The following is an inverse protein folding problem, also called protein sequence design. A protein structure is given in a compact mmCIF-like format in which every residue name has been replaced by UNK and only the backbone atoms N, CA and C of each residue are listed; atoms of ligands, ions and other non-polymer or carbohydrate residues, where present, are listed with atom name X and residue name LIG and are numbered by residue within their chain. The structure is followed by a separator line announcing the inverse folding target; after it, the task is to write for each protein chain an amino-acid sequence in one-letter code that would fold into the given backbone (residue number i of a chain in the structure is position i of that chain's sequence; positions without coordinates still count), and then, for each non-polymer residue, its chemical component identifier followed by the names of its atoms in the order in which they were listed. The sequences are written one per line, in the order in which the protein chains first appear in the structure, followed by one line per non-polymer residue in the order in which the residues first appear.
data_IF_964468467782
#
_entry.id   IF_964468467782
#
_cell.length_a   1.000
_cell.length_b   1.000
_cell.length_c   1.000
_cell.angle_alpha   90.00
_cell.angle_beta   90.00
_cell.angle_gamma   90.00
#
_symmetry.space_group_name_H-M   'P 1'
#
loop_
_entity.id
_entity.type
_entity.pdbx_description
1 polymer ?
#
# COMPACT_ATOMS: atom_id res chain seq x y z
N UNK A 1 12.84 -6.80 -9.55
CA UNK A 1 11.03 -5.95 -10.25
C UNK A 1 11.15 -4.78 -10.37
N UNK A 2 10.84 -3.66 -11.12
CA UNK A 2 10.35 -2.10 -10.92
C UNK A 2 9.69 -2.04 -10.07
N UNK A 3 10.29 -0.97 -8.82
CA UNK A 3 9.71 -0.54 -8.31
C UNK A 3 8.50 0.41 -8.65
N UNK A 4 7.22 0.16 -8.01
CA UNK A 4 5.84 0.91 -8.33
C UNK A 4 5.29 1.96 -7.41
N UNK A 5 4.79 2.89 -7.73
CA UNK A 5 4.19 4.22 -6.95
C UNK A 5 2.81 4.38 -7.09
N UNK A 6 2.07 3.98 -6.13
CA UNK A 6 0.23 3.88 -6.21
C UNK A 6 0.00 4.80 -5.02
N UNK A 7 -0.38 5.88 -5.52
CA UNK A 7 -0.89 7.05 -5.24
C UNK A 7 -1.99 6.86 -3.92
N UNK A 8 -2.47 7.12 -2.75
CA UNK A 8 -3.23 7.02 -2.28
C UNK A 8 -4.58 7.73 -2.51
N UNK A 9 -5.22 7.44 -2.65
CA UNK A 9 -6.80 8.31 -3.14
C UNK A 9 -7.25 9.26 -1.77
N UNK A 10 -7.08 8.77 -0.70
CA UNK A 10 -7.68 9.22 0.72
C UNK A 10 -6.78 10.84 0.28
N UNK A 11 -6.21 11.48 -0.30
CA UNK A 11 -5.30 12.20 -0.48
C UNK A 11 -6.06 12.97 -1.62
N UNK A 12 -6.67 12.78 -2.64
CA UNK A 12 -7.25 13.70 -3.72
C UNK A 12 -8.33 14.46 -3.42
N UNK A 13 -8.59 15.44 -4.37
CA UNK A 13 -9.83 16.47 -4.48
C UNK A 13 -11.20 15.19 -5.09
N UNK A 14 -11.75 15.04 -4.24
CA UNK A 14 -13.31 14.10 -4.85
C UNK A 14 -14.27 14.91 -5.99
N UNK A 15 -13.63 16.15 -5.36
CA UNK A 15 -14.78 16.90 -6.36
C UNK A 15 -14.55 17.11 -7.52
N UNK A 16 -13.68 16.95 -8.15
CA UNK A 16 -12.53 16.30 -9.48
C UNK A 16 -12.02 15.48 -9.55
N UNK A 17 -12.76 14.18 -9.00
CA UNK A 17 -11.98 13.15 -9.01
C UNK A 17 -11.58 12.41 -10.48
N UNK A 18 -11.91 12.39 -11.17
CA UNK A 18 -11.83 12.06 -12.71
C UNK A 18 -10.53 12.75 -13.04
N UNK A 19 -10.37 14.34 -13.14
CA UNK A 19 -9.11 15.12 -13.47
C UNK A 19 -8.04 14.57 -12.37
N UNK A 20 -8.33 14.34 -11.10
CA UNK A 20 -7.55 13.93 -10.27
C UNK A 20 -6.47 12.52 -10.70
N UNK A 21 -7.66 11.45 -10.96
CA UNK A 21 -6.88 10.54 -11.21
C UNK A 21 -6.30 10.14 -12.85
N UNK A 22 -7.07 10.96 -13.99
CA UNK A 22 -6.17 11.24 -15.36
C UNK A 22 -4.95 11.61 -14.90
N UNK A 23 -4.69 13.17 -14.40
CA UNK A 23 -3.55 13.33 -14.39
C UNK A 23 -2.69 12.47 -13.55
N UNK A 24 -2.83 11.73 -12.18
CA UNK A 24 -1.68 10.97 -11.65
C UNK A 24 -1.19 10.05 -12.37
N UNK A 25 -2.32 9.20 -13.42
CA UNK A 25 -2.27 8.14 -14.52
C UNK A 25 -0.78 8.75 -15.21
N UNK A 26 -0.93 9.78 -16.06
CA UNK A 26 -0.26 10.66 -16.77
C UNK A 26 1.03 11.17 -15.97
N UNK A 27 0.87 11.53 -14.52
CA UNK A 27 2.16 11.53 -13.82
C UNK A 27 3.20 9.96 -13.89
N UNK A 28 2.32 8.64 -14.32
CA UNK A 28 2.95 7.54 -14.00
C UNK A 28 2.77 6.31 -12.63
N UNK A 29 1.31 6.89 -12.42
CA UNK A 29 1.26 5.87 -11.14
C UNK A 29 0.69 4.64 -12.04
N UNK A 30 1.26 3.49 -10.99
CA UNK A 30 1.34 2.21 -11.35
C UNK A 30 -0.49 1.51 -10.95
N UNK A 31 -0.76 1.99 -9.55
CA UNK A 31 -1.87 1.23 -9.40
C UNK A 31 -2.49 2.85 -8.67
N UNK A 32 -3.38 2.86 -8.31
CA UNK A 32 -4.10 3.56 -6.79
C UNK A 32 -4.68 2.67 -6.15
N UNK A 33 -4.32 3.43 -4.98
CA UNK A 33 -4.61 2.71 -3.00
C UNK A 33 -5.69 3.17 -2.55
N UNK A 34 -6.35 2.79 -2.07
CA UNK A 34 -8.15 2.74 -1.64
C UNK A 34 -8.24 2.01 -0.29
N UNK A 35 -7.81 3.75 0.23
CA UNK A 35 -7.95 3.14 1.85
C UNK A 35 -9.30 3.37 2.57
N UNK A 36 -9.59 2.03 2.98
CA UNK A 36 -11.30 1.87 3.66
C UNK A 36 -11.36 1.81 5.23
N UNK A 37 -11.93 2.73 6.11
CA UNK A 37 -12.17 2.67 7.06
C UNK A 37 -13.29 2.42 8.08
N UNK A 38 -13.41 2.07 8.96
CA UNK A 38 -14.94 1.28 9.78
C UNK A 38 -15.06 2.36 11.05
N UNK A 39 -14.23 3.14 11.15
CA UNK A 39 -14.48 3.73 12.46
C UNK A 39 -14.42 3.28 13.89
N UNK A 40 -13.98 1.57 13.74
CA UNK A 40 -13.71 0.76 15.38
C UNK A 40 -12.21 0.22 14.82
N UNK A 41 -11.67 -0.24 14.08
CA UNK A 41 -10.18 -0.62 13.99
C UNK A 41 -9.16 0.37 13.71
N UNK A 42 -9.88 1.73 12.88
CA UNK A 42 -9.28 2.84 13.19
C UNK A 42 -10.38 4.13 13.81
N UNK A 43 -9.79 5.16 14.43
CA UNK A 43 -10.97 6.17 14.75
C UNK A 43 -10.96 7.01 13.63
N UNK A 44 -11.54 6.58 12.62
CA UNK A 44 -11.55 7.26 11.25
C UNK A 44 -12.21 6.87 10.23
N UNK A 45 -13.32 7.60 9.45
CA UNK A 45 -13.92 6.85 8.10
C UNK A 45 -13.25 7.34 6.62
N UNK A 46 -12.82 6.57 5.70
CA UNK A 46 -12.69 6.74 4.59
C UNK A 46 -13.65 5.95 3.53
N UNK A 47 -12.98 5.73 2.34
CA UNK A 47 -13.40 5.42 1.20
C UNK A 47 -14.25 4.17 1.29
N UNK A 48 -15.92 4.77 0.83
CA UNK A 48 -16.74 3.15 0.62
C UNK A 48 -16.71 2.56 -0.92
N UNK A 49 -17.48 1.25 -0.96
CA UNK A 49 -17.58 0.87 -1.87
C UNK A 49 -18.45 1.58 -3.00
N UNK A 50 -19.24 2.50 -2.56
CA UNK A 50 -19.49 3.25 -3.99
C UNK A 50 -18.59 4.62 -4.25
N UNK A 51 -17.58 4.73 -3.69
CA UNK A 51 -16.69 5.87 -4.12
C UNK A 51 -15.76 4.74 -4.93
N UNK A 52 -15.41 3.52 -4.54
CA UNK A 52 -14.61 2.56 -5.20
C UNK A 52 -14.94 1.92 -6.29
N UNK A 53 -16.87 2.38 -6.74
CA UNK A 53 -17.27 2.04 -7.51
C UNK A 53 -17.34 3.16 -8.85
N UNK A 54 -17.13 4.20 -8.19
CA UNK A 54 -16.84 5.97 -8.65
C UNK A 54 -15.21 5.81 -9.51
N UNK A 55 -14.13 5.24 -8.86
CA UNK A 55 -13.06 4.74 -9.47
C UNK A 55 -12.91 3.99 -10.22
N UNK A 56 -13.53 2.55 -10.29
CA UNK A 56 -13.38 1.98 -11.33
C UNK A 56 -13.98 1.91 -12.61
N UNK A 57 -14.94 3.23 -12.67
CA UNK A 57 -15.17 3.31 -13.83
C UNK A 57 -14.78 4.51 -14.30
N UNK A 58 -13.32 5.34 -13.95
CA UNK A 58 -12.57 6.62 -14.05
C UNK A 58 -11.28 5.58 -14.69
N UNK A 59 -10.29 5.01 -13.53
CA UNK A 59 -9.38 4.47 -13.61
C UNK A 59 -9.12 3.75 -15.12
N UNK A 60 -8.18 3.90 -15.56
CA UNK A 60 -7.48 3.04 -16.55
C UNK A 60 -6.41 2.31 -16.47
N UNK A 61 -5.67 2.47 -15.02
CA UNK A 61 -4.66 1.66 -14.06
C UNK A 61 -5.44 0.79 -13.13
N UNK A 62 -4.70 -0.16 -12.69
CA UNK A 62 -5.24 -1.13 -11.68
C UNK A 62 -5.44 -0.02 -10.34
N UNK A 63 -6.18 -1.27 -9.34
CA UNK A 63 -6.30 -0.45 -8.05
C UNK A 63 -6.06 -1.31 -7.43
N UNK A 64 -5.73 -1.09 -6.12
CA UNK A 64 -6.02 -2.17 -4.56
C UNK A 64 -7.27 -1.55 -3.80
N UNK A 65 -7.41 -2.37 -2.58
CA UNK A 65 -8.27 -2.18 -1.37
C UNK A 65 -7.36 -2.13 -0.62
N UNK A 66 -7.41 -1.13 0.63
CA UNK A 66 -6.65 -1.58 2.49
C UNK A 66 -7.54 -1.45 3.23
N UNK A 67 -7.82 -2.59 3.46
CA UNK A 67 -9.18 -3.00 4.52
C UNK A 67 -9.12 -2.40 5.95
N UNK A 68 -8.82 -1.37 6.77
CA UNK A 68 -8.77 -0.59 7.77
C UNK A 68 -10.09 -1.42 8.66
N UNK A 69 -10.50 -2.07 8.60
CA UNK A 69 -12.03 -2.67 9.42
C UNK A 69 -11.73 -4.39 10.23
N UNK A 70 -12.21 -3.87 11.28
CA UNK A 70 -12.44 -4.98 12.39
C UNK A 70 -12.63 -6.31 12.31
N UNK A 71 -13.29 -6.34 11.37
CA UNK A 71 -13.51 -7.62 10.92
C UNK A 71 -13.62 -7.81 8.85
N UNK A 72 -12.77 -8.06 8.25
CA UNK A 72 -13.45 -7.91 6.79
C UNK A 72 -13.77 -9.60 6.63
N UNK A 73 -13.51 -9.83 6.57
CA UNK A 73 -14.61 -11.13 6.01
C UNK A 73 -15.40 -11.37 5.25
N UNK A 74 -16.36 -10.85 5.73
CA UNK A 74 -17.99 -10.09 5.48
C UNK A 74 -17.90 -9.63 4.14
N UNK A 75 -16.57 -8.38 4.20
CA UNK A 75 -16.43 -7.27 2.57
C UNK A 75 -15.83 -7.87 1.61
N UNK A 76 -15.18 -8.83 2.03
CA UNK A 76 -13.98 -9.47 0.84
C UNK A 76 -15.17 -9.67 -0.84
N UNK A 77 -16.20 -10.34 -0.82
CA UNK A 77 -16.45 -10.76 -1.76
C UNK A 77 -17.17 -9.25 -2.76
N UNK A 78 -17.22 -8.34 -1.38
CA UNK A 78 -18.38 -6.84 -2.17
C UNK A 78 -16.71 -6.43 -2.86
N UNK A 79 -15.75 -6.13 -2.26
CA UNK A 79 -14.62 -5.45 -2.73
C UNK A 79 -13.89 -6.43 -4.03
N UNK A 80 -14.36 -7.53 -4.02
CA UNK A 80 -13.61 -8.38 -5.13
C UNK A 80 -14.46 -7.93 -6.66
N UNK A 81 -15.41 -7.71 -6.53
CA UNK A 81 -16.42 -7.81 -7.22
C UNK A 81 -16.75 -6.33 -7.88
N UNK A 82 -15.97 -5.77 -7.33
CA UNK A 82 -15.74 -3.85 -8.04
C UNK A 82 -14.07 -3.97 -8.51
N UNK A 83 -13.79 -5.06 -8.80
CA UNK A 83 -12.40 -5.48 -9.60
C UNK A 83 -11.03 -5.03 -9.09
N UNK A 84 -11.10 -4.93 -7.92
CA UNK A 84 -9.95 -4.49 -7.64
C UNK A 84 -8.43 -5.46 -7.51
N UNK A 85 -7.01 -5.42 -7.64
CA UNK A 85 -6.54 -5.65 -7.82
C UNK A 85 -5.68 -6.84 -6.76
N UNK A 86 -5.36 -6.01 -5.93
CA UNK A 86 -5.10 -6.54 -4.31
C UNK A 86 -6.14 -5.98 -3.17
N UNK A 87 -6.63 -6.79 -2.18
CA UNK A 87 -7.28 -6.65 -1.28
C UNK A 87 -6.00 -6.62 -0.03
N UNK A 88 -5.57 -5.57 0.84
CA UNK A 88 -4.82 -5.73 2.27
C UNK A 88 -5.99 -5.92 3.37
N UNK A 89 -5.97 -6.52 3.80
CA UNK A 89 -6.61 -6.77 5.29
C UNK A 89 -5.34 -6.36 6.70
N UNK A 90 -5.54 -6.14 7.68
CA UNK A 90 -4.54 -6.51 8.85
C UNK A 90 -4.22 -7.32 9.27
N UNK A 91 -3.46 -7.99 9.46
CA UNK A 91 -3.39 -9.17 10.08
C UNK A 91 -3.30 -9.39 11.72
N UNK A 92 -4.30 -8.07 12.24
CA UNK A 92 -5.05 -7.83 13.65
C UNK A 92 -6.14 -7.73 13.62
N UNK A 93 -6.45 -7.68 12.15
CA UNK A 93 -8.16 -7.58 12.30
C UNK A 93 -9.40 -9.04 12.24
N UNK A 94 -8.90 -9.75 11.32
CA UNK A 94 -9.19 -11.26 10.89
C UNK A 94 -9.51 -12.30 12.02
N UNK A 95 -9.93 -13.18 12.53
CA UNK A 95 -9.62 -14.07 13.34
C UNK A 95 -9.13 -15.55 13.01
N UNK A 96 -9.47 -15.61 11.81
CA UNK A 96 -8.28 -16.69 10.71
C UNK A 96 -7.65 -16.09 9.65
N UNK A 97 -6.82 -15.43 10.38
CA UNK A 97 -5.70 -14.47 9.12
C UNK A 97 -5.51 -15.42 7.75
N UNK A 98 -5.18 -16.95 8.15
CA UNK A 98 -4.53 -17.29 6.61
C UNK A 98 -5.91 -18.23 6.00
N UNK A 99 -7.46 -18.39 6.19
CA UNK A 99 -8.31 -18.12 6.00
C UNK A 99 -8.97 -17.33 5.22
N UNK A 100 -8.41 -16.12 5.77
CA UNK A 100 -9.29 -14.73 4.87
C UNK A 100 -8.27 -14.67 4.02
N UNK A 101 -6.77 -14.62 3.43
CA UNK A 101 -5.84 -14.40 3.08
C UNK A 101 -6.50 -15.41 1.88
N UNK A 102 -6.74 -16.59 1.72
CA UNK A 102 -6.99 -17.75 1.19
C UNK A 102 -8.49 -17.66 0.34
N UNK A 103 -9.58 -17.01 1.27
CA UNK A 103 -10.66 -16.59 0.34
C UNK A 103 -10.37 -15.29 -0.41
N UNK A 104 -9.56 -14.49 -0.15
CA UNK A 104 -9.41 -13.17 -1.34
C UNK A 104 -8.94 -14.22 -2.78
N UNK A 105 -7.56 -14.92 -2.31
CA UNK A 105 -7.05 -15.84 -3.82
C UNK A 105 -8.13 -16.45 -4.09
N UNK A 106 -9.02 -17.10 -3.40
CA UNK A 106 -9.76 -18.30 -4.65
C UNK A 106 -10.36 -17.41 -5.28
N UNK A 107 -10.91 -15.62 -5.36
CA UNK A 107 -11.63 -15.08 -5.82
C UNK A 107 -10.47 -14.77 -7.29
N UNK A 108 -9.10 -14.77 -7.62
CA UNK A 108 -8.63 -14.51 -8.53
C UNK A 108 -7.64 -13.40 -7.98
N UNK A 109 -7.92 -12.78 -6.40
CA UNK A 109 -7.69 -11.25 -6.21
C UNK A 109 -6.38 -11.55 -5.54
N UNK A 110 -5.17 -10.83 -5.61
CA UNK A 110 -3.93 -10.93 -5.01
C UNK A 110 -4.18 -10.73 -3.10
N UNK A 111 -3.55 -11.60 -2.30
CA UNK A 111 -3.91 -11.28 -1.45
C UNK A 111 -2.47 -10.27 -0.54
N UNK A 112 -2.95 -9.52 -0.03
CA UNK A 112 -2.50 -8.15 1.03
C UNK A 112 -2.32 -8.66 2.39
N UNK A 113 -1.24 -8.28 3.07
CA UNK A 113 -1.78 -8.17 4.78
C UNK A 113 -0.93 -7.23 4.72
N UNK A 114 -1.31 -6.09 5.82
CA UNK A 114 -1.16 -5.04 6.69
C UNK A 114 -1.01 -5.64 8.13
N UNK A 115 0.71 -5.12 8.44
CA UNK A 115 1.32 -5.14 9.73
C UNK A 115 1.70 -3.60 10.56
N UNK A 116 0.99 -3.47 11.51
CA UNK A 116 1.02 -1.89 12.12
C UNK A 116 2.32 -2.34 12.95
N UNK A 117 2.77 -0.77 13.03
CA UNK A 117 4.47 -0.71 13.72
C UNK A 117 4.54 -1.37 14.73
N UNK A 118 3.73 -1.55 15.41
CA UNK A 118 3.82 -2.67 17.25
C UNK A 118 3.75 -4.13 16.49
N UNK A 119 3.54 -4.56 15.51
CA UNK A 119 3.02 -5.93 14.75
C UNK A 119 4.59 -7.19 14.47
N UNK A 120 4.96 -7.60 15.09
CA UNK A 120 5.72 -8.57 14.98
C UNK A 120 5.78 -9.06 13.71
N UNK A 121 6.85 -9.67 12.71
CA UNK A 121 7.09 -10.02 11.78
C UNK A 121 6.73 -12.13 11.91
N UNK A 122 6.95 -12.41 13.28
CA UNK A 122 6.42 -13.66 13.68
C UNK A 122 5.09 -14.20 13.15
N UNK A 123 4.57 -13.39 12.93
CA UNK A 123 2.55 -13.50 12.43
C UNK A 123 2.74 -13.92 10.79
N UNK A 124 3.74 -13.52 10.49
CA UNK A 124 3.94 -13.96 8.78
C UNK A 124 4.31 -15.41 8.60
N UNK A 125 4.62 -15.54 9.72
CA UNK A 125 5.78 -17.23 9.24
C UNK A 125 4.58 -18.49 8.77
N UNK A 126 3.28 -18.34 9.18
CA UNK A 126 2.63 -19.76 8.83
C UNK A 126 1.90 -19.09 7.86
N UNK A 127 1.84 -18.06 7.13
CA UNK A 127 1.20 -17.48 5.83
C UNK A 127 1.49 -17.00 4.70
N UNK A 128 3.28 -17.68 4.59
CA UNK A 128 3.57 -16.95 3.57
C UNK A 128 3.44 -17.32 2.35
N UNK A 129 2.88 -19.03 2.29
CA UNK A 129 2.13 -19.51 1.09
C UNK A 129 0.86 -18.89 0.76
N UNK A 130 0.16 -18.56 1.15
CA UNK A 130 -1.16 -17.89 0.84
C UNK A 130 -1.10 -16.16 0.71
N UNK A 131 -0.08 -15.79 0.96
CA UNK A 131 0.03 -13.99 1.03
C UNK A 131 0.71 -13.81 -0.48
N UNK A 132 0.51 -12.45 -1.33
CA UNK A 132 1.06 -12.30 -2.31
C UNK A 132 1.77 -10.69 -2.22
N UNK A 133 1.18 -10.07 -0.88
CA UNK A 133 2.18 -8.88 -0.37
C UNK A 133 1.72 -8.59 0.98
N UNK A 134 3.18 -8.23 1.43
CA UNK A 134 2.87 -7.75 2.68
C UNK A 134 3.10 -6.33 2.42
N UNK A 135 2.65 -5.36 2.85
CA UNK A 135 2.43 -4.04 3.61
C UNK A 135 3.11 -3.63 4.58
N UNK A 136 4.00 -3.12 5.06
CA UNK A 136 4.66 -2.55 6.05
C UNK A 136 3.96 -1.32 6.63
N UNK A 137 3.40 -1.14 7.85
CA UNK A 137 2.58 0.80 8.02
C UNK A 137 3.60 1.22 8.83
N UNK A 138 3.91 2.17 8.06
CA UNK A 138 5.28 3.18 8.46
C UNK A 138 4.83 4.76 9.43
N UNK A 139 3.38 4.37 9.56
CA UNK A 139 2.54 5.11 10.82
C UNK A 139 1.52 4.10 11.71
N UNK A 140 1.08 4.44 12.18
CA UNK A 140 -0.68 4.09 13.11
C UNK A 140 -1.54 4.51 12.04
N UNK A 141 -2.36 3.27 11.36
CA UNK A 141 -3.33 3.61 10.54
C UNK A 141 -4.53 4.64 11.04
N UNK A 142 -5.08 5.26 10.22
CA UNK A 142 -5.83 6.18 10.01
C UNK A 142 -5.85 7.77 10.08
N UNK A 143 -5.06 8.36 9.93
CA UNK A 143 -4.74 9.72 9.40
C UNK A 143 -3.60 9.89 8.41
N UNK A 144 -3.63 10.84 7.09
CA UNK A 144 -2.75 11.50 6.65
C UNK A 144 -1.76 11.83 7.50
N UNK A 145 -0.78 12.66 7.04
CA UNK A 145 -0.05 13.71 7.76
C UNK A 145 0.54 13.39 8.73
N UNK A 146 0.61 12.23 9.43
CA UNK A 146 1.67 11.70 10.55
C UNK A 146 2.88 11.74 10.49
N UNK A 147 3.81 11.53 10.94
CA UNK A 147 5.47 11.53 11.25
C UNK A 147 5.62 9.63 11.06
N UNK A 148 6.95 9.76 9.88
CA UNK A 148 7.09 8.55 9.64
C UNK A 148 7.86 7.66 10.93
N UNK A 149 7.37 6.58 11.13
CA UNK A 149 7.69 5.68 12.51
C UNK A 149 9.36 5.08 11.73
N UNK A 150 10.44 5.81 12.49
CA UNK A 150 12.17 5.09 12.03
C UNK A 150 11.98 3.60 12.01
N UNK A 151 11.64 2.85 13.08
CA UNK A 151 11.77 1.57 13.56
C UNK A 151 11.57 0.81 12.24
N UNK A 152 10.33 1.38 11.35
CA UNK A 152 9.83 0.77 10.16
C UNK A 152 11.03 0.68 9.07
N UNK A 153 12.09 0.99 9.22
CA UNK A 153 13.07 1.08 8.44
C UNK A 153 13.85 -0.39 8.72
N UNK A 154 14.13 -1.00 10.00
CA UNK A 154 14.72 -1.99 10.60
C UNK A 154 13.63 -3.19 10.02
N UNK A 155 12.46 -2.94 9.90
CA UNK A 155 11.56 -4.03 9.92
C UNK A 155 11.41 -4.43 8.15
N UNK A 156 11.23 -3.50 7.53
CA UNK A 156 11.11 -4.06 6.13
C UNK A 156 12.41 -4.68 5.62
N UNK A 157 13.52 -4.46 6.21
CA UNK A 157 14.86 -4.89 5.95
C UNK A 157 14.98 -6.85 6.39
N UNK A 158 14.29 -6.81 7.73
CA UNK A 158 14.13 -8.12 8.33
C UNK A 158 13.21 -8.48 7.46
N UNK A 159 11.93 -7.82 7.02
CA UNK A 159 10.99 -8.75 6.63
C UNK A 159 11.82 -9.24 4.65
N UNK A 160 12.24 -8.24 4.53
CA UNK A 160 12.99 -8.63 3.00
C UNK A 160 14.29 -9.83 3.18
N UNK A 161 14.61 -9.89 4.44
CA UNK A 161 15.40 -10.93 4.41
C UNK A 161 14.54 -12.54 4.32
N UNK A 162 13.81 -12.55 5.89
CA UNK A 162 12.25 -13.47 5.83
C UNK A 162 12.22 -14.12 4.59
N UNK A 163 11.61 -13.21 3.63
CA UNK A 163 11.00 -13.34 2.56
C UNK A 163 11.90 -14.08 1.47
N UNK A 164 13.00 -13.82 1.24
CA UNK A 164 14.45 -14.49 1.04
C UNK A 164 14.90 -15.98 1.00
N UNK A 165 14.73 -16.06 2.93
CA UNK A 165 15.12 -16.90 3.74
C UNK A 165 14.31 -18.30 2.86
N UNK A 166 13.02 -18.09 2.83
CA UNK A 166 11.39 -18.70 2.74
C UNK A 166 11.45 -18.89 1.48
N UNK A 167 12.09 -18.38 0.36
CA UNK A 167 11.94 -18.86 -1.15
C UNK A 167 10.33 -18.05 -1.45
N UNK A 168 9.60 -16.87 -0.69
CA UNK A 168 8.49 -16.25 -0.93
C UNK A 168 9.02 -15.31 -1.96
N UNK A 169 7.84 -15.22 -3.13
CA UNK A 169 7.72 -14.60 -4.21
C UNK A 169 6.28 -13.29 -3.61
N UNK A 170 6.50 -13.31 -2.96
CA UNK A 170 5.36 -11.75 -1.93
C UNK A 170 6.02 -10.69 -2.07
N UNK A 171 5.57 -9.54 -2.62
CA UNK A 171 6.33 -8.35 -3.00
C UNK A 171 6.01 -7.79 -1.48
N UNK A 172 7.11 -6.78 -1.18
CA UNK A 172 6.96 -5.68 -0.19
C UNK A 172 6.03 -4.53 -0.26
N UNK A 173 5.25 -3.79 0.18
CA UNK A 173 4.53 -2.69 0.31
C UNK A 173 5.19 -2.04 1.69
N UNK A 174 5.01 -0.57 1.22
CA UNK A 174 5.12 0.64 2.60
C UNK A 174 3.67 1.85 2.41
N UNK A 175 3.53 1.91 3.31
CA UNK A 175 2.38 3.05 3.93
C UNK A 175 2.57 3.56 4.97
N UNK A 176 2.36 4.95 4.58
CA UNK A 176 2.49 6.01 5.60
C UNK A 176 3.91 7.05 5.81
N UNK A 177 3.52 8.27 5.18
CA UNK A 177 4.63 9.30 5.69
C UNK A 177 5.60 8.99 4.61
N UNK A 178 5.21 8.42 3.26
CA UNK A 178 6.56 8.41 2.39
C UNK A 178 6.76 9.56 1.74
N UNK A 179 8.31 9.96 2.02
CA UNK A 179 8.54 11.14 2.02
C UNK A 179 9.89 10.88 0.44
N UNK A 180 10.65 11.40 -0.42
CA UNK A 180 11.88 11.03 -0.95
C UNK A 180 13.06 11.06 -0.45
N UNK A 181 13.36 11.10 1.15
CA UNK A 181 13.99 10.90 1.71
C UNK A 181 13.85 9.21 2.00
N UNK A 182 12.55 9.06 2.41
CA UNK A 182 12.40 7.39 2.69
C UNK A 182 12.27 6.46 1.30
N UNK A 183 11.94 6.76 0.19
CA UNK A 183 12.10 6.43 -1.16
C UNK A 183 13.68 5.73 -1.13
N UNK A 184 14.40 7.20 -0.66
CA UNK A 184 16.06 6.92 -0.61
C UNK A 184 16.58 5.99 -0.21
N UNK A 185 16.20 5.83 1.40
CA UNK A 185 16.51 4.70 2.20
C UNK A 185 16.46 3.19 2.11
N UNK A 186 14.75 3.66 1.45
CA UNK A 186 14.55 2.23 0.99
C UNK A 186 13.95 1.37 -0.56
N UNK A 187 14.36 2.29 -1.31
CA UNK A 187 14.24 2.08 -2.81
C UNK A 187 14.46 0.98 -3.36
N UNK A 188 15.73 0.04 -2.78
CA UNK A 188 15.94 -1.11 -3.50
C UNK A 188 15.06 -2.28 -2.66
N UNK A 189 14.35 -2.26 -1.46
CA UNK A 189 13.70 -3.31 -0.44
C UNK A 189 12.23 -2.49 -0.52
N UNK A 190 11.69 -1.75 -1.13
CA UNK A 190 10.15 -1.92 -1.62
C UNK A 190 9.62 -1.87 -3.12
N UNK A 191 8.77 -3.00 -2.85
CA UNK A 191 8.05 -3.09 -4.18
C UNK A 191 7.27 -2.24 -4.61
N UNK A 192 6.48 -1.80 -4.08
CA UNK A 192 4.98 -0.60 -4.16
C UNK A 192 5.21 -0.17 -3.17
N UNK A 193 5.43 1.67 -3.47
CA UNK A 193 5.51 2.74 -2.25
C UNK A 193 4.06 3.29 -2.28
N UNK A 194 3.27 3.08 -0.99
CA UNK A 194 1.75 4.03 -1.28
C UNK A 194 2.26 5.07 -0.85
N UNK A 195 1.61 6.59 -1.85
CA UNK A 195 1.95 7.89 -1.75
C UNK A 195 1.14 8.90 -1.18
N UNK A 196 1.12 9.43 -0.24
CA UNK A 196 0.65 10.45 0.59
C UNK A 196 0.71 11.58 0.27
N UNK A 197 0.87 12.81 1.20
CA UNK A 197 0.52 14.22 1.53
C UNK A 197 2.59 13.98 1.33
N UNK A 198 2.96 13.17 2.07
CA UNK A 198 4.62 13.29 2.65
C UNK A 198 5.04 13.32 1.33
N UNK A 199 4.94 12.73 0.29
CA UNK A 199 5.41 12.51 -1.02
C UNK A 199 4.89 13.14 -2.23
N UNK A 200 4.05 12.65 -2.65
CA UNK A 200 2.99 13.26 -3.73
C UNK A 200 2.04 14.29 -3.78
N UNK A 201 1.42 14.41 -2.71
CA UNK A 201 0.03 15.38 -2.35
C UNK A 201 0.76 16.70 -2.14
N UNK A 202 1.65 17.30 -2.76
CA UNK A 202 2.88 18.59 -2.47
C UNK A 202 1.54 19.61 -2.65
N UNK A 203 1.52 20.92 -2.03
CA UNK A 203 1.54 22.17 -2.91
C UNK A 203 2.05 23.10 -3.42
N UNK A 204 2.89 22.60 -3.37
CA UNK A 204 4.41 23.24 -3.48
C UNK A 204 5.06 22.92 -5.49
N UNK A 205 4.53 21.81 -6.28
CA UNK A 205 4.44 21.18 -7.35
C UNK A 205 3.59 19.98 -7.73
N UNK A 206 3.68 20.18 -9.16
CA UNK A 206 2.82 18.76 -9.98
C UNK A 206 2.98 17.52 -9.95
N UNK A 207 2.01 16.52 -9.75
CA UNK A 207 2.09 15.15 -9.30
C UNK A 207 3.17 14.70 -10.34
N UNK A 208 3.44 15.37 -11.49
CA UNK A 208 4.89 15.10 -12.83
C UNK A 208 5.81 15.46 -12.06
N UNK A 209 6.06 16.45 -11.35
CA UNK A 209 7.41 17.06 -10.76
C UNK A 209 7.63 15.79 -9.53
N UNK A 210 6.61 15.50 -8.26
CA UNK A 210 6.65 15.03 -7.43
C UNK A 210 7.16 13.46 -7.82
N UNK A 211 6.53 12.94 -8.66
CA UNK A 211 6.77 11.77 -9.49
C UNK A 211 8.36 11.59 -9.59
N UNK A 212 9.14 12.60 -10.29
CA UNK A 212 10.71 12.56 -11.44
C UNK A 212 11.33 12.60 -9.63
N UNK A 213 10.87 13.23 -9.11
CA UNK A 213 12.18 13.39 -7.62
C UNK A 213 11.82 11.95 -7.48
N UNK A 214 10.77 11.11 -6.44
CA UNK A 214 10.76 10.20 -5.98
C UNK A 214 11.30 8.76 -7.24
N UNK A 215 10.96 8.85 -8.19
CA UNK A 215 12.22 8.26 -9.34
C UNK A 215 13.21 8.32 -9.40
N UNK A 216 13.79 9.18 -9.37
CA UNK A 216 15.54 9.77 -9.14
C UNK A 216 16.10 9.34 -7.48
N UNK A 217 15.21 9.39 -6.58
CA UNK A 217 15.57 8.64 -5.88
C UNK A 217 15.75 7.30 -5.20
N UNK A 218 14.75 6.00 -6.19
CA UNK A 218 15.18 4.99 -6.29
C UNK A 218 16.23 4.70 -6.81
N UNK A 219 16.85 5.76 -8.08
CA UNK A 219 18.13 5.00 -9.18
C UNK A 219 18.84 5.45 -8.09
N UNK A 220 19.08 6.40 -7.06
CA UNK A 220 19.86 6.61 -6.32
C UNK A 220 20.35 5.72 -4.92
N UNK A 221 19.33 5.34 -4.85
CA UNK A 221 19.49 3.86 -3.81
C UNK A 221 20.32 2.50 -4.66
N UNK A 222 19.93 2.49 -5.73
CA UNK A 222 20.11 1.19 -6.88
C UNK A 222 22.03 1.73 -6.97
N UNK A 223 22.42 2.80 -7.20
CA UNK A 223 23.54 2.74 -7.48
C UNK A 223 24.57 3.14 -5.94
N UNK A 224 24.20 3.47 -4.81
CA UNK A 224 24.69 3.03 -3.55
C UNK A 224 24.54 1.57 -3.27
N UNK A 225 24.04 0.79 -3.77
CA UNK A 225 24.17 -0.61 -3.29
C UNK A 225 25.62 -1.73 -4.05
N UNK A 226 25.82 -0.79 -5.36
CA UNK A 226 26.36 -1.45 -5.80
C UNK A 226 28.18 -1.15 -5.93
N UNK A 227 28.27 0.14 -5.25
CA UNK A 227 29.35 0.21 -4.18
C UNK A 227 29.81 -0.13 -3.34
N UNK A 228 28.90 -0.83 -2.40
CA UNK A 228 29.32 -1.45 -1.15
C UNK A 228 29.45 -3.16 -1.50
#
# INVERSE_FOLDING_TARGET
MTTQFCPSLMCVDFSRLGEELSSLEAAGAAMFHIDVMDGHFVPNFALGPEDIKAVSKLATIPYDVHLMVTNPDPYIARFADLGCSIIYVHAEAPIHLHRTLGNIRSRGIKAGVAINPGTSLNILEEILDVVDVVMVMSVNPGFAGQPFIESSFSKVRRLRTMLNENKSDALIAIDGAISPEVVKKLGTEIDLFILGTAGLFRKDMSYKEAMTVLRKQVVMAKGAGEVA
#
